data_IF_060236308280
#
_entry.id   IF_060236308280
#
_cell.length_a   1.000
_cell.length_b   1.000
_cell.length_c   1.000
_cell.angle_alpha   90.00
_cell.angle_beta   90.00
_cell.angle_gamma   90.00
#
_symmetry.space_group_name_H-M   'P 1'
#
loop_
_entity.id
_entity.type
_entity.pdbx_description
1 polymer ?
#
# COMPACT_ATOMS: atom_id res chain seq x y z
N UNK A 1 2.94 -38.44 -43.11
CA UNK A 1 2.87 -37.22 -42.88
C UNK A 1 4.14 -36.74 -42.94
N UNK A 2 4.65 -35.57 -43.47
CA UNK A 2 5.85 -35.49 -43.57
C UNK A 2 6.76 -34.69 -42.64
N UNK A 3 8.19 -34.91 -42.45
CA UNK A 3 9.25 -35.06 -41.44
C UNK A 3 9.13 -33.09 -40.68
N UNK A 4 8.37 -32.30 -41.59
CA UNK A 4 8.46 -31.36 -42.00
C UNK A 4 7.11 -30.85 -40.80
N UNK A 5 6.63 -31.47 -40.75
CA UNK A 5 5.24 -31.18 -39.99
C UNK A 5 5.80 -31.05 -38.38
N UNK A 6 6.36 -32.47 -38.59
CA UNK A 6 6.94 -33.30 -36.84
C UNK A 6 8.02 -31.66 -36.08
N UNK A 7 8.99 -31.18 -36.56
CA UNK A 7 9.68 -30.55 -37.05
C UNK A 7 8.77 -28.74 -36.44
N UNK A 8 8.06 -28.46 -37.37
CA UNK A 8 6.99 -27.41 -37.21
C UNK A 8 6.32 -27.59 -35.91
N UNK A 9 5.78 -28.81 -35.19
CA UNK A 9 4.94 -28.67 -34.15
C UNK A 9 5.93 -28.90 -33.01
N UNK A 10 7.06 -29.58 -33.25
CA UNK A 10 8.13 -29.48 -32.45
C UNK A 10 8.80 -28.11 -31.62
N UNK A 11 9.07 -27.21 -32.82
CA UNK A 11 9.10 -25.91 -32.56
C UNK A 11 8.48 -25.23 -31.67
N UNK A 12 7.33 -24.95 -32.44
CA UNK A 12 5.99 -24.19 -31.68
C UNK A 12 5.73 -24.90 -30.15
N UNK A 13 5.48 -26.12 -29.89
CA UNK A 13 5.67 -26.01 -28.94
C UNK A 13 6.48 -25.74 -27.72
N UNK A 14 8.28 -25.80 -28.29
CA UNK A 14 8.88 -25.60 -27.45
C UNK A 14 9.21 -23.87 -27.28
N UNK A 15 8.76 -23.47 -28.27
CA UNK A 15 8.59 -21.69 -28.09
C UNK A 15 7.36 -21.53 -27.34
N UNK A 16 6.48 -22.14 -27.27
CA UNK A 16 4.97 -22.22 -26.15
C UNK A 16 5.78 -22.02 -24.60
N UNK A 17 6.55 -23.13 -24.71
CA UNK A 17 7.50 -23.75 -22.88
C UNK A 17 7.94 -22.67 -22.99
N UNK A 18 8.95 -22.39 -23.73
CA UNK A 18 10.07 -21.01 -23.65
C UNK A 18 8.99 -19.61 -22.84
N UNK A 19 7.86 -19.36 -24.12
CA UNK A 19 7.47 -17.96 -23.55
C UNK A 19 6.64 -18.30 -22.45
N UNK A 20 6.35 -19.42 -21.75
CA UNK A 20 5.52 -19.54 -20.58
C UNK A 20 6.97 -19.48 -19.70
N UNK A 21 7.48 -19.87 -19.33
CA UNK A 21 8.66 -19.85 -18.26
C UNK A 21 8.92 -18.87 -18.71
N UNK A 22 9.75 -17.62 -19.98
CA UNK A 22 9.82 -16.78 -19.62
C UNK A 22 9.11 -15.67 -18.76
N UNK A 23 7.84 -15.81 -19.58
CA UNK A 23 6.70 -14.92 -18.69
C UNK A 23 6.49 -14.85 -17.20
N UNK A 24 6.63 -16.48 -16.62
CA UNK A 24 6.65 -16.68 -15.27
C UNK A 24 7.94 -16.09 -14.63
N UNK A 25 9.38 -16.26 -15.20
CA UNK A 25 10.49 -15.72 -14.59
C UNK A 25 10.53 -14.26 -14.96
N UNK A 26 9.79 -13.32 -15.40
CA UNK A 26 9.61 -11.94 -15.60
C UNK A 26 8.60 -11.66 -14.04
N UNK A 27 7.38 -12.63 -14.40
CA UNK A 27 6.95 -12.22 -13.04
C UNK A 27 7.25 -12.07 -11.54
N UNK A 28 8.33 -13.50 -11.16
CA UNK A 28 8.87 -13.61 -10.53
C UNK A 28 10.15 -11.91 -10.39
N UNK A 29 10.86 -12.01 -11.35
CA UNK A 29 11.37 -10.63 -11.08
C UNK A 29 10.61 -9.30 -10.45
N UNK A 30 9.50 -9.18 -10.92
CA UNK A 30 8.63 -8.04 -10.57
C UNK A 30 8.13 -8.30 -9.52
N UNK A 31 7.84 -9.47 -9.05
CA UNK A 31 7.21 -10.10 -7.38
C UNK A 31 8.43 -9.72 -6.53
N UNK A 32 9.69 -10.01 -6.80
CA UNK A 32 10.65 -9.02 -6.01
C UNK A 32 11.17 -7.87 -5.52
N UNK A 33 10.60 -7.00 -6.28
CA UNK A 33 10.23 -5.23 -6.13
C UNK A 33 9.31 -5.60 -5.03
N UNK A 34 9.68 -4.59 -4.17
CA UNK A 34 8.56 -4.48 -2.55
C UNK A 34 7.91 -3.73 -3.18
N UNK A 35 6.54 -3.64 -2.63
CA UNK A 35 5.63 -2.29 -3.44
C UNK A 35 5.68 -1.39 -3.13
N UNK A 36 6.89 -0.97 -2.19
CA UNK A 36 7.19 0.68 -1.45
C UNK A 36 8.35 1.36 -2.56
N UNK A 37 8.86 0.38 -3.41
CA UNK A 37 9.50 0.68 -4.29
C UNK A 37 9.13 1.12 -5.59
N UNK A 38 8.06 0.87 -6.00
CA UNK A 38 7.44 1.21 -7.25
C UNK A 38 6.48 2.30 -7.51
N UNK A 39 6.77 3.06 -8.61
CA UNK A 39 5.92 4.85 -8.97
C UNK A 39 4.85 5.03 -8.29
N UNK A 40 4.68 5.75 -7.24
CA UNK A 40 3.06 6.02 -6.94
C UNK A 40 2.40 7.01 -7.26
N UNK A 41 0.88 6.83 -7.76
CA UNK A 41 0.29 7.58 -8.50
C UNK A 41 0.21 9.29 -7.55
N UNK A 42 0.52 9.87 -8.01
CA UNK A 42 0.33 11.60 -8.30
C UNK A 42 -1.94 11.53 -7.85
N UNK A 43 -1.96 11.76 -6.27
CA UNK A 43 -3.47 11.77 -6.41
C UNK A 43 -3.73 13.15 -5.11
N UNK A 44 -4.53 13.82 -4.61
CA UNK A 44 -5.31 14.40 -3.85
C UNK A 44 -6.68 13.75 -3.36
N UNK A 45 -6.21 13.56 -2.32
CA UNK A 45 -7.19 13.14 -1.86
C UNK A 45 -8.99 13.67 -1.58
N UNK A 46 -9.81 13.23 -1.86
CA UNK A 46 -11.45 13.80 -1.19
C UNK A 46 -11.71 14.01 0.25
N UNK A 47 -11.99 14.61 0.78
CA UNK A 47 -12.09 14.28 2.09
C UNK A 47 -13.28 13.24 2.68
N UNK A 48 -13.73 12.74 2.21
CA UNK A 48 -13.93 11.39 2.22
C UNK A 48 -12.85 10.45 2.56
N UNK A 49 -12.28 10.38 1.69
CA UNK A 49 -10.97 9.37 1.57
C UNK A 49 -10.55 9.56 3.20
N UNK A 50 -10.29 11.26 3.54
CA UNK A 50 -9.28 11.47 4.93
C UNK A 50 -10.39 11.01 5.69
N UNK A 51 -11.50 11.26 5.77
CA UNK A 51 -12.94 10.75 7.00
C UNK A 51 -12.74 9.28 7.33
N UNK A 52 -12.73 8.40 5.60
CA UNK A 52 -12.64 7.19 5.72
C UNK A 52 -11.28 6.89 6.46
N UNK A 53 -10.07 7.37 6.10
CA UNK A 53 -9.12 7.36 6.87
C UNK A 53 -9.36 6.58 8.34
N UNK A 54 -9.55 8.05 9.22
CA UNK A 54 -9.67 8.48 10.76
C UNK A 54 -10.49 7.26 10.77
N UNK A 55 -11.96 6.94 10.46
CA UNK A 55 -12.97 5.70 10.83
C UNK A 55 -12.43 4.46 10.66
N UNK A 56 -11.30 4.49 9.75
CA UNK A 56 -10.15 3.00 9.78
C UNK A 56 -9.39 2.69 10.46
N UNK A 57 -8.97 4.03 11.10
CA UNK A 57 -8.19 4.17 12.50
C UNK A 57 -9.21 3.43 13.68
N UNK A 58 -9.70 4.22 13.75
CA UNK A 58 -10.93 4.04 14.82
C UNK A 58 -11.36 2.61 14.73
N UNK A 59 -11.69 2.01 13.77
CA UNK A 59 -11.93 0.66 14.21
C UNK A 59 -10.91 -0.25 13.82
N UNK A 60 -9.52 0.00 13.74
CA UNK A 60 -8.39 -1.07 14.00
C UNK A 60 -8.01 -0.77 15.24
N UNK A 61 -7.66 0.81 16.29
CA UNK A 61 -6.71 0.40 16.34
C UNK A 61 -5.73 1.00 16.66
N UNK A 62 -4.67 0.39 15.33
CA UNK A 62 -3.41 0.47 15.42
C UNK A 62 -3.30 0.63 13.57
N UNK A 63 -2.17 1.34 13.19
CA UNK A 63 -1.49 2.22 11.79
C UNK A 63 -1.50 1.26 10.86
N UNK A 64 -1.21 -0.21 11.06
CA UNK A 64 -0.89 -1.14 10.76
C UNK A 64 -2.38 -1.76 10.07
N UNK A 65 -3.54 -1.92 10.74
CA UNK A 65 -4.47 -2.42 10.93
C UNK A 65 -5.45 -1.24 10.08
N UNK A 66 -5.53 -0.10 9.90
CA UNK A 66 -6.21 1.44 9.77
C UNK A 66 -5.20 0.87 7.72
N UNK A 67 -4.71 0.81 7.64
CA UNK A 67 -3.57 0.76 6.11
C UNK A 67 -3.90 -0.64 5.48
N UNK A 68 -4.52 -1.90 6.18
CA UNK A 68 -5.36 -3.06 5.62
C UNK A 68 -6.99 -2.56 5.71
N UNK A 69 -7.48 -1.85 6.31
CA UNK A 69 -8.51 -1.94 6.44
C UNK A 69 -8.96 -0.65 5.45
N UNK A 70 -8.71 0.57 5.27
CA UNK A 70 -8.88 1.86 4.79
C UNK A 70 -8.56 1.33 3.27
N UNK A 71 -8.35 0.90 2.12
CA UNK A 71 -8.09 0.06 0.73
C UNK A 71 -9.66 -0.64 0.56
N UNK A 72 -10.09 -1.24 1.49
CA UNK A 72 -11.25 -1.48 1.39
C UNK A 72 -12.81 -0.88 1.01
N UNK A 73 -12.18 0.26 2.33
CA UNK A 73 -13.41 1.16 2.46
C UNK A 73 -13.48 2.51 1.77
N UNK A 74 -12.07 3.19 1.37
CA UNK A 74 -12.28 3.77 0.60
C UNK A 74 -12.32 4.00 -1.47
N UNK A 75 -13.09 4.70 -1.54
CA UNK A 75 -13.63 4.48 -3.11
C UNK A 75 -11.91 4.75 -3.93
N UNK A 76 -11.80 5.61 -3.90
CA UNK A 76 -10.38 6.06 -4.76
C UNK A 76 -9.46 5.14 -4.92
N UNK A 77 -9.31 4.47 -6.19
CA UNK A 77 -8.38 3.40 -6.66
C UNK A 77 -7.20 3.97 -6.52
N UNK A 78 -6.51 5.14 -6.48
CA UNK A 78 -5.26 5.73 -6.77
C UNK A 78 -4.55 5.50 -5.15
N UNK A 79 -5.52 6.42 -3.54
CA UNK A 79 -5.23 6.12 -2.89
C UNK A 79 -5.14 4.55 -2.07
N UNK A 80 -5.92 3.92 -2.71
CA UNK A 80 -5.91 2.63 -1.97
C UNK A 80 -4.09 1.65 -2.57
N UNK A 81 -3.98 2.41 -3.24
CA UNK A 81 -2.49 1.53 -4.31
C UNK A 81 -1.32 2.58 -3.32
N UNK A 82 -1.48 3.67 -2.81
CA UNK A 82 -1.04 4.43 -1.79
C UNK A 82 -0.49 4.00 -0.21
N UNK A 83 -2.17 3.35 0.22
CA UNK A 83 -1.95 2.89 1.08
C UNK A 83 -1.30 1.06 0.92
N UNK A 84 -1.50 0.56 0.21
CA UNK A 84 -0.55 -1.03 0.10
C UNK A 84 0.78 -0.72 -0.58
N UNK A 85 1.27 0.02 -0.60
CA UNK A 85 2.86 0.73 -0.70
C UNK A 85 2.87 1.26 0.68
N UNK A 86 2.52 1.48 1.84
CA UNK A 86 2.84 1.56 3.02
C UNK A 86 2.89 0.29 3.74
N UNK A 87 1.88 -0.21 3.24
CA UNK A 87 1.87 -1.70 3.88
C UNK A 87 3.14 -2.24 3.78
N UNK A 88 3.43 -2.46 2.45
CA UNK A 88 4.42 -2.74 2.20
C UNK A 88 6.09 -2.54 2.63
N UNK A 89 6.06 -0.93 3.27
CA UNK A 89 7.09 -0.43 3.60
C UNK A 89 7.44 -1.20 5.24
N UNK A 90 5.97 -1.45 5.66
CA UNK A 90 5.95 -1.35 6.90
C UNK A 90 6.64 -2.70 7.45
N UNK A 91 5.96 -3.75 6.23
CA UNK A 91 6.78 -5.35 6.21
C UNK A 91 8.11 -5.29 5.70
N UNK A 92 8.37 -4.62 4.39
CA UNK A 92 9.45 -5.68 3.81
C UNK A 92 10.89 -4.52 3.84
N UNK A 93 10.32 -3.05 4.79
CA UNK A 93 11.81 -2.12 4.70
C UNK A 93 12.34 -2.66 5.96
N UNK A 94 13.53 -2.30 6.17
CA UNK A 94 14.17 -2.72 7.49
C UNK A 94 14.05 -1.44 8.31
N UNK A 95 13.78 -0.24 8.12
CA UNK A 95 13.41 0.74 9.20
C UNK A 95 12.20 0.46 9.80
N UNK A 96 10.69 0.52 8.88
CA UNK A 96 9.40 0.04 9.31
C UNK A 96 8.78 1.18 10.30
N UNK A 97 9.46 2.13 9.70
CA UNK A 97 8.92 3.50 10.24
C UNK A 97 7.78 4.23 10.23
N UNK A 98 7.34 4.56 10.90
CA UNK A 98 5.39 4.90 10.81
C UNK A 98 5.34 6.59 10.13
N UNK A 99 6.52 7.23 10.56
CA UNK A 99 6.23 8.62 10.04
C UNK A 99 7.17 8.34 8.38
N UNK A 100 7.57 7.63 7.70
CA UNK A 100 7.66 7.28 6.62
C UNK A 100 6.68 6.72 5.53
N UNK A 101 5.92 5.68 6.55
CA UNK A 101 4.63 5.23 6.08
C UNK A 101 4.05 5.45 5.70
N UNK A 102 3.38 6.67 6.67
CA UNK A 102 2.43 7.45 6.48
C UNK A 102 2.90 8.47 5.62
N UNK A 103 3.77 9.32 5.75
CA UNK A 103 4.10 10.90 5.62
C UNK A 103 4.25 10.65 3.84
N UNK A 104 5.16 10.25 3.67
CA UNK A 104 5.80 9.59 2.88
C UNK A 104 5.07 8.66 1.54
N UNK A 105 4.18 7.28 1.47
CA UNK A 105 3.89 6.72 1.32
C UNK A 105 2.63 6.70 1.14
N UNK A 106 1.74 6.56 1.83
CA UNK A 106 0.17 6.74 2.66
C UNK A 106 -0.35 8.48 2.39
N UNK A 107 0.36 9.40 2.31
CA UNK A 107 0.03 11.12 2.04
C UNK A 107 -0.19 11.43 0.58
N UNK A 108 -1.03 12.05 0.67
CA UNK A 108 -1.51 12.81 -0.42
C UNK A 108 -0.01 13.95 -0.43
N UNK A 109 0.12 14.57 0.51
CA UNK A 109 1.00 15.48 0.47
C UNK A 109 -0.19 17.04 0.90
N UNK A 110 -1.67 17.01 1.19
CA UNK A 110 -2.08 18.19 1.76
C UNK A 110 -2.03 17.88 3.46
N UNK A 111 -2.19 19.43 3.68
CA UNK A 111 -1.90 19.34 5.09
C UNK A 111 -2.98 18.99 6.01
N UNK A 112 -3.98 18.75 5.59
CA UNK A 112 -5.02 18.06 6.06
C UNK A 112 -4.85 16.33 6.34
N UNK A 113 -4.48 15.86 5.52
CA UNK A 113 -3.98 14.57 5.63
C UNK A 113 -2.55 13.97 6.35
N UNK A 114 -1.65 14.78 6.24
CA UNK A 114 -0.76 15.21 7.14
C UNK A 114 -1.07 15.44 8.94
N UNK A 115 -1.16 16.53 8.90
CA UNK A 115 -1.86 16.54 10.28
C UNK A 115 -2.78 15.43 11.12
N UNK A 116 -3.58 14.57 10.03
CA UNK A 116 -4.37 13.26 10.28
C UNK A 116 -3.49 12.25 10.78
N UNK A 117 -2.17 12.40 9.96
CA UNK A 117 -1.27 10.99 10.09
C UNK A 117 -0.19 11.39 11.19
N UNK A 118 0.20 12.50 11.79
CA UNK A 118 0.86 12.99 12.60
C UNK A 118 0.08 12.52 13.73
N UNK A 119 -1.27 12.98 13.99
CA UNK A 119 -2.01 12.45 15.22
C UNK A 119 -2.07 11.60 15.38
N UNK A 120 -1.95 10.76 14.35
CA UNK A 120 -2.34 9.08 14.25
C UNK A 120 -0.66 8.43 15.21
N UNK A 121 0.01 8.83 14.59
CA UNK A 121 1.73 8.38 15.20
C UNK A 121 1.57 8.87 16.54
N UNK A 122 1.67 10.42 17.14
CA UNK A 122 1.29 10.53 18.73
C UNK A 122 0.01 9.68 19.19
N UNK A 123 -0.66 9.12 18.46
CA UNK A 123 -1.64 8.51 19.38
C UNK A 123 -1.18 7.00 20.10
N UNK A 124 -0.02 6.63 18.71
CA UNK A 124 0.23 5.22 18.61
C UNK A 124 1.59 4.68 19.44
N UNK A 125 2.41 6.34 19.76
CA UNK A 125 3.09 6.65 20.31
C UNK A 125 2.90 6.52 22.07
N UNK A 126 1.76 7.60 22.15
CA UNK A 126 1.25 7.71 23.46
C UNK A 126 0.41 5.96 24.03
N UNK A 127 -0.02 5.31 22.83
CA UNK A 127 -0.05 3.87 23.53
C UNK A 127 0.80 3.25 23.55
N UNK A 128 1.91 2.99 22.59
CA UNK A 128 3.26 1.89 23.16
C UNK A 128 4.00 2.17 24.55
N UNK A 129 3.91 3.92 24.97
CA UNK A 129 4.73 4.59 26.55
C UNK A 129 3.59 4.37 27.64
N UNK A 130 2.34 3.84 27.21
CA UNK A 130 1.68 3.71 28.83
C UNK A 130 1.06 5.15 28.94
N UNK A 131 1.44 6.35 28.64
CA UNK A 131 1.19 8.04 28.62
C UNK A 131 -0.42 7.69 28.39
N UNK A 132 -1.19 9.32 29.81
CA UNK A 132 -2.57 9.20 29.48
C UNK A 132 -2.85 10.00 27.66
N UNK A 133 -3.75 9.44 27.35
CA UNK A 133 -3.94 9.42 26.16
C UNK A 133 -4.79 10.99 26.17
N UNK A 134 -4.09 12.12 25.64
CA UNK A 134 -4.58 13.31 25.59
C UNK A 134 -5.77 13.08 24.40
N UNK A 135 -7.22 12.91 25.10
CA UNK A 135 -7.93 12.80 24.12
C UNK A 135 -8.25 14.66 23.76
N UNK A 136 -7.87 15.19 22.86
CA UNK A 136 -8.04 16.33 22.76
C UNK A 136 -9.38 16.39 22.61
N UNK A 137 -9.90 16.82 22.94
CA UNK A 137 -11.40 17.47 22.10
C UNK A 137 -11.33 18.07 20.80
N UNK A 138 -11.02 18.05 19.62
CA UNK A 138 -11.31 18.34 18.30
C UNK A 138 -11.86 17.39 17.33
N UNK A 139 -13.14 16.92 18.11
CA UNK A 139 -14.30 16.37 16.99
C UNK A 139 -14.64 17.73 16.23
N UNK A 140 -14.78 18.34 16.98
CA UNK A 140 -15.56 20.32 16.14
C UNK A 140 -14.79 21.11 15.70
N UNK A 141 -13.38 21.16 15.58
CA UNK A 141 -13.18 22.42 14.40
C UNK A 141 -12.20 21.77 13.50
N UNK A 142 -12.41 21.44 12.29
CA UNK A 142 -11.75 21.27 11.02
C UNK A 142 -13.07 20.28 10.12
#
# INVERSE_FOLDING_TARGET
MSRELIVIIGLSFGFALFLTLFIFWVQQMRDAVPGYKRPLPAVRYHQETVQCLRNAYRAAGSIEGMLLLAPRKCRQKKARKRFRAAVSYLKDSRYRDYETALLVYASDGSPECDKLFTYIIELEVQKNRGLPMKMKRSEDQL
#
